data_IF_734793468553
#
_entry.id   IF_734793468553
#
_cell.length_a   1.000
_cell.length_b   1.000
_cell.length_c   1.000
_cell.angle_alpha   90.00
_cell.angle_beta   90.00
_cell.angle_gamma   90.00
#
_symmetry.space_group_name_H-M   'P 1'
#
loop_
_entity.id
_entity.type
_entity.pdbx_description
1 polymer ?
#
# COMPACT_ATOMS: atom_id res chain seq x y z
N UNK A 1 16.16 21.37 -8.83
CA UNK A 1 15.66 21.57 -7.51
C UNK A 1 14.76 20.01 -7.22
N UNK A 2 15.16 18.88 -8.01
CA UNK A 2 14.67 17.96 -7.76
C UNK A 2 14.52 17.66 -6.09
N UNK A 3 15.23 18.17 -5.38
CA UNK A 3 15.22 17.55 -4.13
C UNK A 3 14.07 17.94 -3.20
N UNK A 4 13.57 19.14 -3.58
CA UNK A 4 12.33 19.67 -2.68
C UNK A 4 11.41 18.99 -3.27
N UNK A 5 10.73 19.03 -4.44
CA UNK A 5 10.09 17.97 -5.03
C UNK A 5 9.54 16.51 -4.56
N UNK A 6 11.38 15.97 -4.47
CA UNK A 6 10.95 14.29 -3.75
C UNK A 6 10.38 14.87 -2.21
N UNK A 7 11.17 15.58 -1.84
CA UNK A 7 10.56 15.89 -0.18
C UNK A 7 8.91 15.92 0.38
N UNK A 8 8.51 17.08 -1.23
CA UNK A 8 7.32 17.07 -1.31
C UNK A 8 6.27 15.94 -1.58
N UNK A 9 6.57 15.22 -2.59
CA UNK A 9 6.06 13.87 -2.95
C UNK A 9 6.55 12.87 -1.66
N UNK A 10 7.24 12.74 -0.95
CA UNK A 10 7.08 11.38 0.15
C UNK A 10 6.65 12.39 1.23
N UNK A 11 5.73 13.07 1.13
CA UNK A 11 4.28 13.42 2.22
C UNK A 11 3.20 13.21 2.16
N UNK A 12 3.48 12.67 0.52
CA UNK A 12 2.16 12.22 -0.04
C UNK A 12 1.74 10.41 0.54
N UNK A 13 0.38 10.50 0.41
CA UNK A 13 0.02 9.03 0.66
C UNK A 13 0.08 8.24 -0.73
N UNK A 14 0.28 6.75 -0.19
CA UNK A 14 0.76 6.18 -1.65
C UNK A 14 -0.28 6.15 -2.69
N UNK A 15 -1.74 6.24 -2.19
CA UNK A 15 -2.32 5.80 -3.40
C UNK A 15 -2.31 7.15 -4.48
N UNK A 16 -2.27 7.88 -3.62
CA UNK A 16 -2.16 9.55 -4.35
C UNK A 16 -0.63 9.42 -5.47
N UNK A 17 0.24 8.99 -4.91
CA UNK A 17 1.32 8.70 -5.66
C UNK A 17 1.35 8.08 -6.46
N UNK A 18 0.45 6.61 -6.28
CA UNK A 18 0.55 5.40 -7.41
C UNK A 18 -0.77 5.57 -8.73
N UNK A 19 -1.33 6.86 -8.39
CA UNK A 19 -2.69 7.62 -9.81
C UNK A 19 -2.65 8.65 -10.02
N UNK A 20 -2.34 9.84 -8.79
CA UNK A 20 -2.64 11.13 -9.44
C UNK A 20 -1.22 12.08 -9.97
N UNK A 21 0.16 11.66 -8.99
CA UNK A 21 0.97 12.15 -8.89
C UNK A 21 1.84 11.70 -10.68
N UNK A 22 1.80 10.16 -10.38
CA UNK A 22 2.73 10.09 -11.88
C UNK A 22 2.08 10.65 -12.99
N UNK A 23 0.87 11.11 -12.84
CA UNK A 23 0.13 11.78 -14.21
C UNK A 23 0.27 12.81 -14.47
N UNK A 24 0.32 14.19 -13.55
CA UNK A 24 0.61 15.56 -13.52
C UNK A 24 1.76 15.55 -14.43
N UNK A 25 2.91 15.43 -14.98
CA UNK A 25 3.75 16.18 -15.51
C UNK A 25 4.89 14.48 -15.57
N UNK A 26 5.88 14.60 -17.05
CA UNK A 26 7.24 13.36 -16.98
C UNK A 26 8.00 13.29 -16.24
N UNK A 27 8.19 14.88 -15.55
CA UNK A 27 9.11 14.99 -14.24
C UNK A 27 9.11 14.67 -13.03
N UNK A 28 7.76 14.39 -12.60
CA UNK A 28 6.68 13.97 -11.66
C UNK A 28 7.12 12.04 -11.22
N UNK A 29 6.60 11.82 -13.01
CA UNK A 29 7.09 10.26 -12.92
C UNK A 29 8.14 9.91 -13.20
N UNK A 30 9.24 10.56 -13.94
CA UNK A 30 10.55 9.70 -13.57
C UNK A 30 10.93 9.79 -12.41
N UNK A 31 11.26 11.53 -11.22
CA UNK A 31 10.68 11.12 -9.94
C UNK A 31 10.58 10.54 -9.11
N UNK A 32 9.54 10.09 -9.09
CA UNK A 32 8.95 8.70 -8.55
C UNK A 32 9.37 7.29 -8.74
N UNK A 33 9.58 7.15 -10.05
CA UNK A 33 9.85 5.87 -10.67
C UNK A 33 11.54 5.53 -10.42
N UNK A 34 12.64 7.17 -10.46
CA UNK A 34 13.78 7.19 -10.29
C UNK A 34 14.62 7.06 -8.79
N UNK A 35 13.82 7.88 -7.63
CA UNK A 35 14.41 7.92 -6.20
C UNK A 35 14.39 6.60 -5.47
N UNK A 36 15.07 6.74 -4.54
CA UNK A 36 15.34 5.54 -3.93
C UNK A 36 14.19 5.61 -2.71
N UNK A 37 14.00 6.83 -2.21
CA UNK A 37 12.95 6.81 -1.62
C UNK A 37 11.56 6.87 -1.05
N UNK A 38 11.00 7.43 -2.65
CA UNK A 38 10.26 7.04 -3.33
C UNK A 38 9.68 5.35 -3.44
N UNK A 39 10.69 5.12 -4.18
CA UNK A 39 10.61 3.38 -4.30
C UNK A 39 10.25 2.86 -2.88
N UNK A 40 10.75 2.93 -2.04
CA UNK A 40 10.81 2.47 -0.88
C UNK A 40 9.37 2.90 -0.26
N UNK A 41 9.23 3.79 -0.04
CA UNK A 41 7.98 4.63 0.49
C UNK A 41 6.88 3.69 -0.43
N UNK A 42 7.15 2.98 -1.62
CA UNK A 42 5.85 2.80 -2.80
C UNK A 42 5.76 1.49 -2.60
N UNK A 43 6.98 0.72 -1.97
CA UNK A 43 7.38 -1.39 -1.47
C UNK A 43 7.77 -1.36 -3.18
N UNK A 44 8.43 -0.73 -3.49
CA UNK A 44 9.05 -1.44 -4.51
C UNK A 44 10.41 -1.65 -4.50
N UNK A 45 11.01 -1.08 -3.51
CA UNK A 45 12.34 -1.37 -3.47
C UNK A 45 12.31 -1.80 -2.01
N UNK A 46 13.28 -2.69 -1.25
CA UNK A 46 13.32 -2.83 0.19
C UNK A 46 13.87 -1.58 0.54
N UNK A 47 13.32 -1.22 2.32
CA UNK A 47 14.35 -0.67 3.05
C UNK A 47 15.14 -1.40 4.17
N UNK A 48 16.52 -1.54 3.96
CA UNK A 48 16.74 -2.30 4.67
C UNK A 48 16.64 -2.28 6.28
N UNK A 49 16.33 -1.18 6.72
CA UNK A 49 16.41 -0.88 8.47
C UNK A 49 15.46 -0.30 8.92
N UNK A 50 14.93 -0.19 10.17
CA UNK A 50 13.78 0.22 10.35
C UNK A 50 12.43 -0.71 11.05
N UNK A 51 11.64 -0.47 11.92
CA UNK A 51 10.83 -1.55 12.19
C UNK A 51 9.53 -2.36 11.04
N UNK A 52 9.60 -3.22 11.25
CA UNK A 52 9.23 -4.27 10.00
C UNK A 52 7.29 -3.49 10.11
N UNK A 53 7.40 -3.45 8.87
CA UNK A 53 5.56 -2.44 8.32
C UNK A 53 5.41 -3.08 7.24
N UNK A 54 4.06 -3.74 7.37
CA UNK A 54 3.24 -4.26 6.27
C UNK A 54 2.87 -3.46 5.29
N UNK A 55 2.75 -3.36 4.10
CA UNK A 55 2.15 -2.94 3.13
C UNK A 55 0.95 -2.19 2.66
N UNK A 56 0.82 -0.96 3.46
CA UNK A 56 -1.05 -0.62 4.05
C UNK A 56 -1.93 -1.22 2.70
N UNK A 57 -1.90 -0.89 1.79
CA UNK A 57 -2.26 -0.92 0.28
C UNK A 57 -2.84 -2.60 0.16
N UNK A 58 -1.53 -3.08 0.27
CA UNK A 58 -1.52 -4.63 0.11
C UNK A 58 -2.55 -5.42 1.24
N UNK A 59 -2.10 -5.26 2.44
CA UNK A 59 -3.12 -5.17 3.86
C UNK A 59 -4.74 -5.02 3.81
N UNK A 60 -5.28 -3.66 2.95
CA UNK A 60 -6.39 -3.31 3.01
C UNK A 60 -7.03 -4.58 1.89
N UNK A 61 -6.42 -5.03 0.97
CA UNK A 61 -7.16 -5.55 -0.18
C UNK A 61 -6.93 -7.19 -0.01
N UNK A 62 -5.90 -7.65 0.38
CA UNK A 62 -5.52 -9.33 1.36
C UNK A 62 -5.84 -9.70 2.41
N UNK A 63 -6.40 -9.55 2.85
CA UNK A 63 -6.66 -9.52 4.84
C UNK A 63 -6.15 -10.55 4.85
N UNK A 64 -6.21 -11.31 4.16
CA UNK A 64 -5.67 -13.36 4.86
C UNK A 64 -4.26 -13.24 4.74
N UNK A 65 -3.65 -12.33 3.73
CA UNK A 65 -1.96 -12.26 4.24
C UNK A 65 -1.43 -11.74 5.33
N UNK A 66 -2.44 -10.55 5.63
CA UNK A 66 -1.85 -9.88 6.89
C UNK A 66 -2.95 -9.87 7.96
N UNK A 67 -3.05 -11.07 8.31
CA UNK A 67 -3.97 -11.42 9.16
C UNK A 67 -3.69 -10.14 10.24
N UNK A 68 -5.02 -9.61 11.15
CA UNK A 68 -4.96 -8.70 12.07
C UNK A 68 -4.43 -9.05 13.11
N UNK A 69 -3.38 -8.02 13.91
CA UNK A 69 -3.12 -8.37 15.11
C UNK A 69 -3.71 -9.19 16.39
N UNK A 70 -3.45 -9.84 17.04
CA UNK A 70 -4.34 -10.73 17.65
C UNK A 70 -5.44 -10.00 18.82
N UNK A 71 -6.41 -9.73 18.56
CA UNK A 71 -7.64 -9.01 19.66
C UNK A 71 -6.42 -9.20 21.70
N UNK A 72 -6.70 -7.55 21.92
CA UNK A 72 -6.05 -7.59 23.51
C UNK A 72 -6.66 -9.01 24.28
N UNK A 73 -6.15 -9.34 25.46
CA UNK A 73 -6.19 -10.32 26.45
C UNK A 73 -7.99 -9.85 26.61
N UNK A 74 -8.81 -10.94 26.96
CA UNK A 74 -9.58 -11.22 27.28
C UNK A 74 -9.79 -10.26 28.47
N UNK A 75 -10.23 -8.91 28.72
CA UNK A 75 -10.57 -7.93 30.30
C UNK A 75 -9.90 -6.79 29.50
N UNK A 76 -9.56 -6.42 28.60
CA UNK A 76 -9.70 -4.60 27.81
C UNK A 76 -10.97 -4.85 26.67
N UNK A 77 -12.35 -4.43 27.53
CA UNK A 77 -13.32 -4.03 26.27
C UNK A 77 -12.64 -2.54 25.84
N UNK A 78 -11.69 -2.70 24.75
CA UNK A 78 -11.34 -2.09 23.45
C UNK A 78 -13.02 -2.10 22.47
N UNK A 79 -13.24 -0.86 22.68
CA UNK A 79 -14.24 -0.86 21.36
C UNK A 79 -13.50 -0.50 20.09
N UNK A 80 -12.48 -1.16 19.67
CA UNK A 80 -11.53 -1.12 18.45
C UNK A 80 -12.62 -2.30 17.67
N UNK A 81 -13.38 -1.65 16.50
CA UNK A 81 -13.10 -1.99 15.46
C UNK A 81 -13.95 -2.86 14.81
N UNK A 82 -15.14 -3.52 15.34
CA UNK A 82 -15.84 -3.51 14.16
C UNK A 82 -16.21 -3.50 12.52
N UNK A 83 -15.92 -2.17 12.92
CA UNK A 83 -15.79 -1.79 11.59
C UNK A 83 -14.85 -1.71 10.25
N UNK A 84 -13.57 -1.88 10.95
CA UNK A 84 -12.33 -2.51 10.49
C UNK A 84 -12.37 -3.73 9.52
N UNK A 85 -13.28 -4.55 10.38
CA UNK A 85 -13.15 -5.58 9.58
C UNK A 85 -14.19 -5.82 8.79
N UNK A 86 -15.85 -5.10 8.71
CA UNK A 86 -16.47 -5.32 8.04
C UNK A 86 -15.79 -4.39 7.11
N UNK A 87 -15.25 -3.52 6.90
CA UNK A 87 -14.66 -2.36 5.39
C UNK A 87 -13.54 -3.67 4.79
N UNK A 88 -12.57 -4.06 5.58
CA UNK A 88 -11.95 -4.81 4.83
C UNK A 88 -12.39 -6.68 4.05
N UNK A 89 -13.82 -7.10 4.78
CA UNK A 89 -14.62 -8.22 4.02
C UNK A 89 -15.04 -7.76 2.65
N UNK A 90 -15.77 -6.58 2.62
CA UNK A 90 -16.16 -5.76 1.83
C UNK A 90 -15.32 -5.18 0.68
N UNK A 91 -14.15 -5.40 0.69
CA UNK A 91 -13.38 -5.02 -0.13
C UNK A 91 -12.66 -6.13 -0.56
N UNK A 92 -12.60 -6.92 -0.09
CA UNK A 92 -11.80 -8.54 -0.36
C UNK A 92 -12.91 -8.90 -1.51
N UNK A 93 -14.38 -8.67 -0.96
CA UNK A 93 -15.49 -9.65 -1.60
C UNK A 93 -15.59 -8.20 -3.27
N UNK A 94 -15.57 -6.98 -2.55
CA UNK A 94 -15.53 -6.17 -3.95
C UNK A 94 -14.52 -6.56 -4.78
N UNK A 95 -13.36 -6.82 -5.31
CA UNK A 95 -12.31 -7.49 -5.62
C UNK A 95 -12.87 -8.78 -6.44
N UNK A 96 -13.66 -9.62 -5.82
CA UNK A 96 -13.65 -10.92 -6.02
C UNK A 96 -15.19 -10.53 -7.22
N UNK A 97 -15.80 -9.83 -6.73
CA UNK A 97 -16.97 -9.82 -7.54
C UNK A 97 -17.41 -8.57 -8.51
N UNK A 98 -16.52 -7.51 -8.61
CA UNK A 98 -16.34 -6.97 -9.88
C UNK A 98 -15.72 -6.91 -10.47
N UNK A 99 -15.88 -7.23 -11.69
CA UNK A 99 -15.16 -7.94 -12.93
C UNK A 99 -14.33 -6.69 -13.58
N UNK A 100 -14.83 -5.77 -13.49
CA UNK A 100 -13.48 -4.55 -13.75
C UNK A 100 -12.92 -4.83 -12.53
N UNK A 101 -12.74 -4.72 -11.21
CA UNK A 101 -11.26 -4.74 -10.19
C UNK A 101 -10.89 -6.05 -10.54
N UNK A 102 -11.61 -6.93 -10.41
CA UNK A 102 -10.76 -8.39 -10.74
C UNK A 102 -9.90 -8.35 -11.62
N UNK A 103 -10.18 -7.92 -13.12
CA UNK A 103 -9.53 -7.41 -14.40
C UNK A 103 -8.46 -6.99 -14.04
N UNK A 104 -8.84 -5.41 -13.32
CA UNK A 104 -7.44 -4.97 -12.86
C UNK A 104 -6.41 -5.56 -11.65
N UNK A 105 -6.97 -6.23 -11.28
CA UNK A 105 -5.99 -7.03 -9.94
C UNK A 105 -5.51 -8.28 -11.00
N UNK A 106 -5.78 -8.82 -11.74
CA UNK A 106 -5.25 -9.99 -12.70
C UNK A 106 -4.36 -9.58 -13.51
N UNK A 107 -4.34 -8.21 -14.10
CA UNK A 107 -3.10 -8.01 -14.91
C UNK A 107 -2.05 -8.09 -14.81
N UNK A 108 -1.00 -8.91 -15.62
CA UNK A 108 0.29 -9.07 -15.39
C UNK A 108 0.90 -7.77 -15.18
N UNK A 109 0.97 -6.66 -16.00
CA UNK A 109 1.42 -5.17 -15.16
C UNK A 109 0.85 -4.08 -14.56
N UNK A 110 -0.16 -5.24 -13.00
CA UNK A 110 -0.37 -4.74 -12.25
C UNK A 110 0.79 -4.34 -10.62
N UNK A 111 0.65 -2.92 -10.40
CA UNK A 111 1.92 -2.77 -9.46
C UNK A 111 2.02 -3.02 -8.35
N UNK A 112 0.56 -3.25 -7.79
CA UNK A 112 1.32 -4.68 -6.63
C UNK A 112 1.76 -5.80 -6.73
N UNK A 113 1.71 -6.47 -7.95
CA UNK A 113 2.42 -7.68 -8.10
C UNK A 113 4.15 -7.40 -7.80
N UNK A 114 4.75 -6.19 -8.38
CA UNK A 114 6.23 -5.86 -7.91
C UNK A 114 6.20 -5.11 -6.55
N UNK A 115 5.42 -5.29 -5.91
CA UNK A 115 4.92 -4.36 -4.97
C UNK A 115 5.29 -5.45 -3.36
N UNK A 116 6.72 -5.44 -2.49
CA UNK A 116 6.92 -6.15 -1.28
C UNK A 116 5.60 -5.78 -0.34
N UNK A 117 5.04 -7.28 -0.27
CA UNK A 117 4.23 -7.99 1.22
C UNK A 117 5.03 -6.76 2.78
N UNK A 118 6.13 -6.71 3.10
CA UNK A 118 6.59 -6.01 4.33
C UNK A 118 7.79 -5.38 3.63
N UNK A 119 8.30 -4.27 4.71
CA UNK A 119 9.52 -3.75 4.40
C UNK A 119 10.18 -3.80 6.07
N UNK A 120 11.61 -4.20 6.83
CA UNK A 120 12.04 -4.79 5.50
C UNK A 120 11.66 -6.50 5.56
N UNK A 121 12.47 -6.80 4.07
CA UNK A 121 12.03 -7.87 3.78
C UNK A 121 13.05 -8.92 4.46
N UNK A 122 12.14 -10.11 4.96
CA UNK A 122 12.81 -11.47 5.52
C UNK A 122 13.43 -12.31 4.45
#
# INVERSE_FOLDING_TARGET
>A
IPEILESILLQLDMRTLLTAAQLVCHEWRALITQSCRLQEKLFFRPRMHGPPVPNPLLAEVFPLVFPPSPPPLPGRVALAEKSGFRNLTFRYLDMIWNPRKQAAYTRTDASWRRMLIRQPPV
#
